data_IF_047508280290
#
_entry.id   IF_047508280290
#
_cell.length_a   1.000
_cell.length_b   1.000
_cell.length_c   1.000
_cell.angle_alpha   90.00
_cell.angle_beta   90.00
_cell.angle_gamma   90.00
#
_symmetry.space_group_name_H-M   'P 1'
#
loop_
_entity.id
_entity.type
_entity.pdbx_description
1 polymer ?
#
# COMPACT_ATOMS: atom_id res chain seq x y z
N UNK A 1 43.06 10.98 7.08
CA UNK A 1 42.06 10.56 7.05
C UNK A 1 40.96 10.76 5.96
N UNK A 2 40.78 10.42 5.09
CA UNK A 2 39.85 10.26 4.27
C UNK A 2 38.57 9.99 4.61
N UNK A 3 37.17 10.82 4.50
CA UNK A 3 35.97 10.46 4.60
C UNK A 3 35.47 9.70 3.36
N UNK A 4 35.43 8.35 3.61
CA UNK A 4 35.07 7.71 2.58
C UNK A 4 33.13 7.63 2.53
N UNK A 5 32.95 8.56 1.47
CA UNK A 5 31.05 8.59 1.64
C UNK A 5 30.55 7.56 0.50
N UNK A 6 29.14 7.30 0.86
CA UNK A 6 28.83 6.23 -0.36
C UNK A 6 27.65 6.41 -1.43
N UNK A 7 26.86 5.69 -1.91
CA UNK A 7 26.83 4.15 -2.23
C UNK A 7 25.98 3.59 -2.11
N UNK A 8 24.40 4.04 -1.91
CA UNK A 8 23.18 3.81 -2.05
C UNK A 8 22.71 4.40 -3.18
N UNK A 9 22.50 2.75 -4.35
CA UNK A 9 21.47 2.88 -5.66
C UNK A 9 20.29 1.93 -5.21
N UNK A 10 19.20 2.63 -5.57
CA UNK A 10 17.57 2.49 -5.62
C UNK A 10 17.55 1.46 -6.94
N UNK A 11 17.56 0.66 -7.01
CA UNK A 11 17.05 -0.63 -8.25
C UNK A 11 15.25 -0.26 -8.50
N UNK A 12 14.39 0.23 -9.12
CA UNK A 12 13.33 0.56 -9.37
C UNK A 12 12.30 -1.33 -9.56
N UNK A 13 12.66 -1.90 -8.80
CA UNK A 13 11.76 -3.63 -8.77
C UNK A 13 10.24 -3.11 -8.48
N UNK A 14 9.75 -2.53 -8.48
CA UNK A 14 8.28 -2.12 -7.89
C UNK A 14 7.03 -2.83 -8.74
N UNK A 15 7.28 -2.81 -10.25
CA UNK A 15 6.36 -3.22 -11.22
C UNK A 15 5.85 -4.38 -11.65
N UNK A 16 6.98 -5.67 -11.47
CA UNK A 16 6.44 -6.82 -11.58
C UNK A 16 5.87 -7.55 -10.62
N UNK A 17 6.52 -7.25 -9.16
CA UNK A 17 5.44 -8.17 -8.20
C UNK A 17 4.41 -7.80 -7.74
N UNK A 18 3.87 -6.57 -8.30
CA UNK A 18 2.45 -5.88 -7.86
C UNK A 18 1.23 -6.73 -7.85
N UNK A 19 1.44 -7.18 -9.32
CA UNK A 19 0.10 -7.41 -9.90
C UNK A 19 0.07 -9.36 -9.48
N UNK A 20 0.50 -9.97 -9.14
CA UNK A 20 0.24 -11.69 -8.34
C UNK A 20 -0.20 -11.15 -7.23
N UNK A 21 0.76 -10.41 -6.16
CA UNK A 21 0.78 -10.38 -4.80
C UNK A 21 -0.60 -9.58 -4.50
N UNK A 22 -1.61 -8.41 -5.38
CA UNK A 22 -2.51 -7.77 -5.07
C UNK A 22 -3.73 -8.67 -5.24
N UNK A 23 -3.81 -9.72 -6.19
CA UNK A 23 -4.38 -10.52 -6.07
C UNK A 23 -5.11 -11.40 -5.16
N UNK A 24 -4.15 -12.19 -4.25
CA UNK A 24 -4.39 -12.95 -2.99
C UNK A 24 -4.75 -11.83 -2.08
N UNK A 25 -3.85 -11.15 -2.00
CA UNK A 25 -4.38 -9.89 -0.76
C UNK A 25 -5.47 -9.09 -0.98
N UNK A 26 -6.45 -8.68 -1.79
CA UNK A 26 -7.49 -8.83 -1.94
C UNK A 26 -8.67 -9.74 -1.28
N UNK A 27 -8.17 -10.90 -2.12
CA UNK A 27 -9.27 -12.08 -1.45
C UNK A 27 -9.24 -12.65 -0.10
N UNK A 28 -7.75 -12.54 0.35
CA UNK A 28 -7.86 -12.77 1.57
C UNK A 28 -8.45 -11.69 2.58
N UNK A 29 -7.60 -10.20 2.67
CA UNK A 29 -8.42 -8.88 2.83
C UNK A 29 -10.23 -8.93 3.30
N UNK A 30 -10.68 -9.40 1.82
CA UNK A 30 -12.53 -9.84 2.02
C UNK A 30 -12.92 -10.87 2.39
N UNK A 31 -12.36 -11.84 2.67
CA UNK A 31 -12.85 -12.97 3.57
C UNK A 31 -12.99 -13.01 5.02
N UNK A 32 -11.36 -12.20 5.50
CA UNK A 32 -11.28 -11.55 6.98
C UNK A 32 -12.45 -10.44 7.53
N UNK A 33 -12.76 -9.60 6.38
CA UNK A 33 -13.20 -8.59 6.58
C UNK A 33 -14.89 -9.00 6.71
N UNK A 34 -15.18 -10.02 5.98
CA UNK A 34 -16.80 -10.35 5.74
C UNK A 34 -16.63 -10.90 6.94
N UNK A 35 -16.12 -12.43 7.37
CA UNK A 35 -15.76 -13.35 8.40
C UNK A 35 -16.07 -12.12 10.05
N UNK A 36 -14.89 -11.43 10.37
CA UNK A 36 -15.46 -10.75 11.34
C UNK A 36 -16.72 -9.51 11.41
N UNK A 37 -17.08 -9.31 10.47
CA UNK A 37 -18.45 -8.25 10.26
C UNK A 37 -19.36 -9.16 11.07
N UNK A 38 -19.63 -10.71 10.34
CA UNK A 38 -20.71 -11.54 10.59
C UNK A 38 -19.94 -11.99 12.11
N UNK A 39 -19.49 -12.23 12.50
CA UNK A 39 -19.15 -12.36 14.14
C UNK A 39 -19.42 -11.15 15.17
N UNK A 40 -18.86 -9.94 14.72
CA UNK A 40 -19.24 -8.67 15.01
C UNK A 40 -20.74 -8.38 15.35
N UNK A 41 -21.78 -9.05 14.24
CA UNK A 41 -23.08 -8.81 14.17
C UNK A 41 -23.71 -10.14 15.01
N UNK A 42 -23.14 -11.11 15.22
CA UNK A 42 -23.47 -11.88 16.37
C UNK A 42 -23.49 -11.83 18.01
N UNK A 43 -21.80 -11.40 17.61
CA UNK A 43 -21.75 -10.69 19.86
C UNK A 43 -22.73 -9.92 19.66
N UNK A 44 -22.97 -8.54 18.84
CA UNK A 44 -24.01 -7.26 19.17
C UNK A 44 -25.33 -7.86 19.37
N UNK A 45 -25.81 -9.26 18.26
CA UNK A 45 -27.11 -9.06 18.35
C UNK A 45 -27.72 -10.04 19.60
N UNK A 46 -26.55 -10.67 20.00
CA UNK A 46 -26.92 -11.29 21.50
C UNK A 46 -26.79 -10.17 22.57
N UNK A 47 -26.05 -9.48 22.53
CA UNK A 47 -25.64 -8.50 23.75
C UNK A 47 -27.12 -7.74 23.55
N UNK A 48 -27.95 -7.14 22.39
CA UNK A 48 -28.88 -6.19 22.02
C UNK A 48 -30.46 -7.09 22.75
N UNK A 49 -30.05 -8.19 22.55
CA UNK A 49 -31.09 -9.55 23.11
C UNK A 49 -31.16 -9.84 24.79
N UNK A 50 -29.48 -9.51 25.37
CA UNK A 50 -29.74 -9.78 27.13
C UNK A 50 -30.07 -8.39 27.27
N UNK A 51 -29.33 -7.05 27.05
CA UNK A 51 -30.39 -5.50 27.33
C UNK A 51 -31.65 -5.34 27.24
N UNK A 52 -32.13 -5.84 26.04
CA UNK A 52 -33.67 -5.49 26.12
C UNK A 52 -34.41 -5.85 27.21
N UNK A 53 -35.27 -5.13 27.74
CA UNK A 53 -36.20 -5.41 28.96
C UNK A 53 -37.32 -6.12 28.64
N UNK A 54 -38.12 -5.75 27.40
CA UNK A 54 -39.28 -6.26 27.02
C UNK A 54 -39.07 -7.26 26.04
N UNK A 55 -39.91 -8.44 26.76
CA UNK A 55 -39.88 -9.75 26.00
C UNK A 55 -40.21 -10.09 24.84
N UNK A 56 -41.27 -9.03 24.30
CA UNK A 56 -41.82 -9.43 23.00
C UNK A 56 -40.55 -8.82 21.93
N UNK A 57 -40.20 -7.41 22.29
CA UNK A 57 -39.01 -6.57 21.36
C UNK A 57 -37.68 -7.40 21.43
N UNK A 58 -37.02 -8.11 21.79
CA UNK A 58 -35.89 -8.78 21.75
C UNK A 58 -35.71 -10.14 20.86
N UNK A 59 -36.60 -10.45 20.60
CA UNK A 59 -36.54 -11.09 18.57
C UNK A 59 -36.09 -9.79 17.98
N UNK A 60 -37.02 -8.92 17.93
CA UNK A 60 -37.09 -7.68 16.42
C UNK A 60 -35.72 -7.00 16.54
N UNK A 61 -35.12 -6.25 18.11
CA UNK A 61 -34.35 -5.31 17.96
C UNK A 61 -33.11 -6.33 18.26
N UNK A 62 -33.03 -7.49 18.27
CA UNK A 62 -31.73 -8.26 17.87
C UNK A 62 -31.63 -8.25 16.33
N UNK A 63 -32.70 -8.85 15.72
CA UNK A 63 -32.69 -9.60 14.29
C UNK A 63 -32.23 -7.88 13.59
N UNK A 64 -33.22 -6.77 14.10
CA UNK A 64 -32.47 -5.55 13.43
C UNK A 64 -31.59 -5.01 13.47
N UNK A 65 -30.81 -5.41 14.49
CA UNK A 65 -29.29 -4.74 14.80
C UNK A 65 -28.27 -5.80 13.90
N UNK A 66 -28.77 -7.15 13.84
CA UNK A 66 -27.88 -8.16 13.08
C UNK A 66 -27.77 -7.26 11.84
N UNK A 67 -28.67 -7.20 10.97
CA UNK A 67 -29.19 -6.50 9.64
C UNK A 67 -28.25 -4.97 9.24
N UNK A 68 -28.59 -4.13 10.65
CA UNK A 68 -28.42 -3.07 10.45
C UNK A 68 -26.57 -2.99 10.65
N UNK A 69 -25.98 -4.12 11.17
CA UNK A 69 -24.17 -3.83 11.84
C UNK A 69 -23.55 -4.75 9.78
N UNK A 70 -24.71 -5.99 9.32
CA UNK A 70 -23.90 -6.42 8.10
C UNK A 70 -24.02 -5.20 7.09
N UNK A 71 -25.13 -4.38 7.05
CA UNK A 71 -25.43 -3.62 6.20
C UNK A 71 -24.03 -2.31 6.41
N UNK A 72 -23.85 -1.88 7.27
CA UNK A 72 -22.30 -1.35 7.83
C UNK A 72 -21.18 -1.20 7.53
N UNK A 73 -21.08 -3.02 8.08
CA UNK A 73 -19.86 -3.69 6.87
C UNK A 73 -19.92 -3.48 6.04
N UNK A 74 -20.63 -4.13 4.86
CA UNK A 74 -20.68 -3.57 3.64
C UNK A 74 -20.86 -2.76 2.97
N UNK A 75 -20.50 -1.69 3.66
CA UNK A 75 -20.57 0.38 3.34
C UNK A 75 -19.23 0.15 3.62
N UNK A 76 -18.77 -0.24 4.68
CA UNK A 76 -17.31 0.17 4.89
C UNK A 76 -16.26 -0.76 3.97
N UNK A 77 -16.64 -2.01 3.78
CA UNK A 77 -16.10 -2.59 3.17
C UNK A 77 -16.07 -2.26 1.09
N UNK A 78 -16.87 -1.50 1.01
CA UNK A 78 -17.09 -0.58 -0.28
C UNK A 78 -16.46 0.45 -0.43
N UNK A 79 -16.10 1.12 0.81
CA UNK A 79 -15.21 2.32 0.81
C UNK A 79 -13.47 1.56 1.03
N UNK A 80 -13.35 0.62 1.26
CA UNK A 80 -12.26 0.20 1.60
C UNK A 80 -12.02 -0.41 0.08
N UNK A 81 -12.46 -1.24 -0.74
CA UNK A 81 -12.05 -1.43 -2.25
C UNK A 81 -12.17 -0.32 -2.98
N UNK A 82 -12.64 0.73 -2.77
CA UNK A 82 -12.94 1.92 -3.94
C UNK A 82 -11.46 2.15 -3.54
N UNK A 83 -11.36 2.60 -2.18
CA UNK A 83 -9.58 3.26 -2.07
C UNK A 83 -8.61 2.71 -2.29
N UNK A 84 -8.64 1.21 -2.11
CA UNK A 84 -7.83 0.25 -2.63
C UNK A 84 -7.51 -0.03 -4.85
N UNK A 85 -8.53 0.54 -5.67
CA UNK A 85 -8.94 0.15 -6.28
C UNK A 85 -7.98 1.57 -7.18
N UNK A 86 -8.15 2.64 -6.80
CA UNK A 86 -7.57 4.39 -6.74
C UNK A 86 -5.78 3.93 -6.80
N UNK A 87 -5.54 3.00 -5.67
CA UNK A 87 -4.00 2.74 -5.64
C UNK A 87 -3.23 1.53 -6.56
N UNK A 88 -4.10 1.23 -7.53
CA UNK A 88 -3.25 -0.13 -8.38
C UNK A 88 -2.99 0.36 -9.56
N UNK A 89 -3.75 1.87 -10.35
CA UNK A 89 -3.07 2.08 -11.31
C UNK A 89 -3.16 3.70 -11.13
N UNK A 90 -2.08 4.26 -10.63
CA UNK A 90 -2.19 5.62 -10.53
C UNK A 90 -1.71 6.26 -11.35
N UNK A 91 -2.19 6.95 -12.37
CA UNK A 91 -2.36 8.35 -13.44
C UNK A 91 -1.40 9.26 -13.71
N UNK A 92 -1.42 9.66 -11.39
CA UNK A 92 -0.63 10.33 -11.20
C UNK A 92 0.20 10.21 -10.31
N UNK A 93 1.77 10.86 -10.28
CA UNK A 93 2.76 10.46 -9.33
C UNK A 93 3.40 11.16 -8.52
N UNK A 94 3.62 11.13 -7.62
CA UNK A 94 3.81 12.52 -6.75
C UNK A 94 4.55 12.75 -6.79
N UNK A 95 4.49 14.39 -7.29
CA UNK A 95 5.67 15.24 -7.72
C UNK A 95 6.74 15.71 -6.65
N UNK A 96 6.91 15.23 -5.26
CA UNK A 96 8.11 14.75 -4.64
C UNK A 96 9.05 15.29 -5.54
N UNK A 97 10.40 15.98 -5.23
CA UNK A 97 11.61 15.90 -5.86
C UNK A 97 12.68 14.69 -5.19
N UNK A 98 12.61 13.83 -6.33
CA UNK A 98 12.78 12.56 -6.40
C UNK A 98 14.88 13.04 -5.23
N UNK A 99 14.42 12.04 -4.03
CA UNK A 99 15.54 12.32 -3.19
C UNK A 99 16.66 11.72 -4.37
N UNK A 100 18.01 12.60 -3.83
CA UNK A 100 18.93 12.74 -4.50
C UNK A 100 20.15 11.67 -3.53
N UNK A 101 19.39 10.04 -4.15
CA UNK A 101 20.77 9.11 -3.05
C UNK A 101 21.71 9.39 -3.48
N UNK A 102 22.62 9.19 -2.52
CA UNK A 102 24.27 9.49 -2.68
C UNK A 102 24.94 8.26 -3.02
N UNK A 103 25.96 8.16 -4.13
CA UNK A 103 26.13 7.43 -4.63
C UNK A 103 28.21 7.16 -5.45
N UNK A 104 28.76 7.87 -4.25
CA UNK A 104 30.08 7.36 -4.25
C UNK A 104 30.12 5.85 -3.29
N UNK A 105 31.50 4.87 -4.58
CA UNK A 105 31.73 3.24 -4.17
C UNK A 105 32.60 3.16 -3.19
N UNK A 106 32.80 1.98 -2.78
CA UNK A 106 34.36 1.60 -2.12
C UNK A 106 35.27 1.50 -2.90
N UNK A 107 34.99 1.36 -4.29
CA UNK A 107 36.05 0.76 -5.65
C UNK A 107 35.65 1.88 -6.77
N UNK A 108 35.88 3.02 -7.47
CA UNK A 108 35.64 3.95 -7.93
C UNK A 108 35.53 2.89 -9.68
N UNK A 109 36.01 2.37 -10.20
CA UNK A 109 36.02 1.31 -11.11
C UNK A 109 34.90 1.09 -11.36
N UNK A 110 34.31 0.41 -10.53
CA UNK A 110 32.71 -0.31 -10.21
C UNK A 110 31.83 0.74 -9.95
N UNK A 111 32.03 1.63 -9.85
CA UNK A 111 31.48 2.82 -9.69
C UNK A 111 30.99 3.59 -11.25
N UNK A 112 31.56 3.40 -11.88
CA UNK A 112 31.67 4.07 -13.13
C UNK A 112 31.00 3.14 -13.92
N UNK A 113 30.89 2.07 -14.02
CA UNK A 113 30.43 1.35 -14.98
C UNK A 113 28.62 1.29 -14.60
N UNK A 114 28.28 0.98 -12.99
CA UNK A 114 27.36 0.95 -12.46
C UNK A 114 26.39 2.19 -12.28
N UNK A 115 27.37 3.71 -12.85
CA UNK A 115 27.20 5.07 -12.66
C UNK A 115 26.22 5.29 -14.44
N UNK A 116 27.32 4.72 -15.32
CA UNK A 116 26.57 4.58 -16.83
C UNK A 116 25.69 3.23 -16.90
N UNK A 117 25.60 2.40 -16.58
CA UNK A 117 24.50 1.63 -16.84
C UNK A 117 23.26 2.14 -16.33
N UNK A 118 23.13 2.95 -14.76
CA UNK A 118 21.73 3.74 -14.28
C UNK A 118 21.51 4.86 -15.26
N UNK A 119 22.19 5.70 -15.15
CA UNK A 119 22.35 6.50 -16.02
C UNK A 119 21.50 6.36 -17.42
N UNK A 120 22.25 5.75 -18.81
CA UNK A 120 21.67 5.99 -19.74
C UNK A 120 20.48 4.58 -19.44
N UNK A 121 20.12 3.88 -18.91
CA UNK A 121 18.70 3.08 -18.77
C UNK A 121 17.75 3.39 -18.85
N UNK A 122 17.44 4.75 -17.56
CA UNK A 122 16.10 4.66 -16.85
C UNK A 122 15.92 6.19 -16.27
N UNK A 123 16.52 7.19 -17.05
CA UNK A 123 16.71 8.58 -16.67
C UNK A 123 16.69 9.39 -17.77
N UNK A 124 16.06 9.83 -18.68
CA UNK A 124 16.00 10.59 -19.71
C UNK A 124 15.56 11.91 -19.32
N UNK A 125 17.03 12.68 -19.24
CA UNK A 125 17.03 13.97 -18.32
C UNK A 125 18.45 13.83 -17.98
N UNK A 126 19.03 12.90 -17.88
CA UNK A 126 20.34 13.22 -17.04
C UNK A 126 21.84 12.78 -17.62
N UNK A 127 22.88 13.68 -17.25
CA UNK A 127 23.93 13.38 -17.99
C UNK A 127 25.11 13.21 -16.58
N UNK A 128 25.73 12.60 -17.46
CA UNK A 128 26.98 12.40 -16.12
C UNK A 128 28.27 13.65 -16.30
N UNK A 129 29.06 13.77 -14.99
CA UNK A 129 29.79 15.03 -15.06
C UNK A 129 30.59 14.29 -13.96
N UNK A 130 31.55 13.80 -14.55
CA UNK A 130 32.53 13.17 -13.64
C UNK A 130 31.59 11.74 -13.04
N UNK A 131 31.72 11.52 -11.71
CA UNK A 131 31.45 10.40 -11.10
C UNK A 131 30.06 10.69 -10.85
N UNK A 132 29.29 11.58 -10.72
CA UNK A 132 28.11 12.00 -9.99
C UNK A 132 27.23 11.98 -11.75
N UNK A 133 26.08 12.09 -11.29
CA UNK A 133 25.11 11.62 -12.25
C UNK A 133 23.69 13.00 -12.34
N UNK A 134 23.83 14.07 -12.66
CA UNK A 134 23.19 15.33 -12.56
C UNK A 134 22.30 15.28 -13.53
N UNK A 135 21.10 15.89 -12.95
CA UNK A 135 19.87 15.98 -14.23
C UNK A 135 20.36 17.44 -15.12
N UNK A 136 20.20 17.56 -16.66
CA UNK A 136 20.04 18.55 -17.01
C UNK A 136 19.07 19.72 -16.98
N UNK A 137 19.51 20.44 -16.00
CA UNK A 137 18.83 21.62 -16.31
C UNK A 137 17.84 22.23 -17.43
#
# INVERSE_FOLDING_TARGET
MEESKAKVCIINQQNLSMGVQAGTGIFFGSLGFLGATVLFAIFLAIYVRQRTKDQTMKSDNAKMTFWLVILAGILMWTMWICAFMHQMYPLTRPTVPKPVYRVSCYYDALCKDVGAEVCNNELDGYMMNGADCIRKA
#
